data_IF_719909348191
#
_entry.id   IF_719909348191
#
_cell.length_a   1.000
_cell.length_b   1.000
_cell.length_c   1.000
_cell.angle_alpha   90.00
_cell.angle_beta   90.00
_cell.angle_gamma   90.00
#
_symmetry.space_group_name_H-M   'P 1'
#
loop_
_entity.id
_entity.type
_entity.pdbx_description
1 polymer ?
#
# COMPACT_ATOMS: atom_id res chain seq x y z
N UNK A 1 13.51 11.26 4.53
CA UNK A 1 12.58 12.57 3.92
C UNK A 1 11.34 12.13 2.89
N UNK A 2 10.47 12.33 2.58
CA UNK A 2 9.58 11.67 2.13
C UNK A 2 9.62 11.56 0.82
N UNK A 3 11.20 12.29 -0.06
CA UNK A 3 11.50 12.01 -1.29
C UNK A 3 12.40 11.07 -1.47
N UNK A 4 13.08 10.70 -0.31
CA UNK A 4 14.22 9.65 -0.32
C UNK A 4 13.62 8.36 -0.56
N UNK A 5 12.21 8.25 0.36
CA UNK A 5 11.30 7.41 0.44
C UNK A 5 10.47 7.17 -0.66
N UNK A 6 10.24 7.87 -1.57
CA UNK A 6 9.59 8.00 -3.17
C UNK A 6 10.29 7.28 -3.87
N UNK A 7 11.97 8.06 -3.72
CA UNK A 7 12.85 7.07 -4.46
C UNK A 7 13.06 5.95 -4.37
N UNK A 8 13.68 5.18 -3.21
CA UNK A 8 13.15 4.15 -2.69
C UNK A 8 12.23 3.28 -3.53
N UNK A 9 11.20 3.56 -2.95
CA UNK A 9 9.80 2.67 -3.75
C UNK A 9 10.06 2.63 -5.49
N UNK A 10 10.04 3.79 -5.98
CA UNK A 10 10.54 3.72 -7.43
C UNK A 10 11.39 2.33 -7.54
N UNK A 11 12.64 2.65 -7.22
CA UNK A 11 13.72 1.83 -7.11
C UNK A 11 13.76 0.16 -7.22
N UNK A 12 12.51 0.32 -6.64
CA UNK A 12 11.96 -1.56 -6.27
C UNK A 12 10.80 -1.83 -6.77
N UNK A 13 9.99 -0.87 -7.97
CA UNK A 13 9.28 -0.86 -8.23
C UNK A 13 9.40 -2.49 -9.22
N UNK A 14 8.96 -3.13 -10.17
CA UNK A 14 8.88 -4.27 -11.41
C UNK A 14 7.01 -4.03 -11.82
N UNK A 15 7.03 -3.51 -13.23
CA UNK A 15 6.01 -3.98 -13.76
C UNK A 15 4.95 -5.46 -13.66
N UNK A 16 5.93 -6.19 -13.15
CA UNK A 16 5.45 -7.26 -12.80
C UNK A 16 4.55 -7.89 -11.75
N UNK A 17 5.05 -6.63 -10.79
CA UNK A 17 4.03 -6.30 -9.20
C UNK A 17 3.16 -5.26 -9.76
N UNK A 18 3.36 -4.50 -10.28
CA UNK A 18 2.27 -3.25 -10.79
C UNK A 18 0.92 -3.76 -11.59
N UNK A 19 1.21 -4.56 -12.48
CA UNK A 19 -0.28 -5.25 -12.98
C UNK A 19 -1.46 -5.11 -11.78
N UNK A 20 -0.58 -6.11 -10.94
CA UNK A 20 -1.87 -6.67 -9.76
C UNK A 20 -1.95 -5.40 -8.53
N UNK A 21 -1.45 -4.27 -8.82
CA UNK A 21 -2.04 -3.86 -7.83
C UNK A 21 -3.00 -2.78 -7.90
N UNK A 22 -3.37 -2.57 -6.27
CA UNK A 22 -5.03 -1.86 -6.57
C UNK A 22 -6.37 -3.17 -7.26
N UNK A 23 -5.61 -4.33 -7.51
CA UNK A 23 -6.77 -5.31 -8.41
C UNK A 23 -6.42 -5.22 -9.83
N UNK A 24 -5.32 -4.42 -10.39
CA UNK A 24 -5.10 -4.14 -11.69
C UNK A 24 -5.30 -2.94 -12.26
N UNK A 25 -6.11 -2.13 -11.08
CA UNK A 25 -7.16 -0.45 -11.60
C UNK A 25 -5.80 0.33 -11.59
N UNK A 26 -4.15 0.45 -11.11
CA UNK A 26 -3.91 1.37 -11.72
C UNK A 26 -3.27 1.51 -13.37
N UNK A 27 -3.51 0.14 -13.77
CA UNK A 27 -3.41 0.49 -15.37
C UNK A 27 -4.35 1.22 -16.00
N UNK A 28 -5.85 1.06 -15.48
CA UNK A 28 -6.57 2.09 -16.18
C UNK A 28 -6.91 3.63 -15.54
N UNK A 29 -6.37 3.52 -13.93
CA UNK A 29 -6.01 5.02 -14.05
C UNK A 29 -4.51 5.76 -14.22
N UNK A 30 -3.80 5.02 -15.04
CA UNK A 30 -2.32 5.86 -15.41
C UNK A 30 -1.95 5.18 -17.06
N UNK A 31 -3.18 4.55 -17.80
CA UNK A 31 -2.30 4.41 -19.32
C UNK A 31 -3.21 5.52 -19.91
N UNK A 32 -1.86 5.87 -20.74
CA UNK A 32 -2.20 7.05 -21.87
C UNK A 32 -2.63 5.87 -23.50
N UNK A 33 -3.35 6.50 -24.33
CA UNK A 33 -3.01 5.65 -25.70
C UNK A 33 -2.42 6.26 -26.69
N UNK A 34 -2.23 7.67 -26.22
CA UNK A 34 -1.17 8.30 -27.17
C UNK A 34 0.32 8.19 -27.00
N UNK A 35 0.58 7.70 -26.12
CA UNK A 35 1.88 7.20 -25.58
C UNK A 35 2.30 6.07 -26.58
N UNK A 36 3.59 6.18 -27.60
CA UNK A 36 4.92 5.63 -28.21
C UNK A 36 5.26 4.75 -27.12
N UNK A 37 4.80 3.39 -27.38
CA UNK A 37 5.34 2.74 -26.74
C UNK A 37 6.40 1.11 -27.46
N UNK A 38 8.12 1.35 -26.96
CA UNK A 38 8.80 0.25 -27.66
C UNK A 38 8.56 -0.76 -26.52
N UNK A 39 7.55 -2.00 -26.62
CA UNK A 39 7.82 -3.18 -26.10
C UNK A 39 9.07 -4.30 -25.90
N UNK A 40 9.90 -4.05 -26.95
CA UNK A 40 10.99 -4.29 -27.11
C UNK A 40 12.17 -4.86 -25.34
N UNK A 41 11.74 -3.36 -25.36
CA UNK A 41 12.63 -3.17 -23.50
C UNK A 41 11.96 -4.50 -22.57
N UNK A 42 11.01 -4.54 -22.40
CA UNK A 42 9.87 -5.47 -21.84
C UNK A 42 9.71 -6.86 -21.92
N UNK A 43 10.33 -7.26 -23.18
CA UNK A 43 10.14 -8.90 -23.58
C UNK A 43 10.32 -9.70 -22.45
N UNK A 44 11.31 -9.39 -21.70
CA UNK A 44 11.88 -10.19 -20.42
C UNK A 44 10.96 -10.52 -19.19
N UNK A 45 10.38 -9.61 -19.37
CA UNK A 45 9.65 -9.26 -17.96
C UNK A 45 8.53 -10.91 -18.26
N UNK A 46 7.79 -11.17 -16.53
CA UNK A 46 7.48 -12.44 -16.21
C UNK A 46 6.03 -11.75 -17.20
N UNK A 47 5.42 -10.76 -16.88
CA UNK A 47 4.40 -9.97 -17.48
C UNK A 47 3.81 -10.34 -19.16
N UNK A 48 4.76 -9.97 -19.54
CA UNK A 48 5.14 -10.36 -21.47
C UNK A 48 5.07 -11.76 -21.63
N UNK A 49 5.40 -13.24 -20.75
CA UNK A 49 5.63 -14.18 -20.92
C UNK A 49 4.13 -14.99 -20.79
N UNK A 50 3.69 -14.36 -19.31
CA UNK A 50 2.24 -14.59 -19.13
C UNK A 50 1.17 -14.34 -19.97
N UNK A 51 1.25 -13.34 -20.39
CA UNK A 51 0.22 -12.52 -20.94
C UNK A 51 -0.03 -13.67 -22.84
N UNK A 52 1.19 -14.59 -23.01
CA UNK A 52 1.39 -15.26 -24.26
C UNK A 52 0.85 -14.61 -25.77
N UNK A 53 1.44 -13.52 -25.59
CA UNK A 53 1.23 -12.25 -26.84
C UNK A 53 1.40 -12.64 -27.96
N UNK A 54 0.19 -13.32 -28.80
CA UNK A 54 0.16 -13.91 -30.04
C UNK A 54 -0.74 -13.12 -31.40
N UNK A 55 -1.16 -12.14 -30.74
CA UNK A 55 -2.02 -11.11 -31.82
C UNK A 55 -1.77 -9.69 -31.02
N UNK A 56 -2.44 -9.01 -32.19
CA UNK A 56 -2.57 -7.26 -32.24
C UNK A 56 -3.08 -7.19 -30.81
N UNK A 57 -4.57 -7.79 -30.10
CA UNK A 57 -4.72 -7.25 -29.06
C UNK A 57 -4.36 -7.53 -27.99
N UNK A 58 -3.42 -8.63 -27.68
CA UNK A 58 -2.38 -8.46 -26.88
C UNK A 58 -1.05 -7.77 -26.68
N UNK A 59 -0.66 -7.17 -27.95
CA UNK A 59 0.46 -6.58 -28.08
C UNK A 59 -0.44 -4.75 -27.82
N UNK A 60 -1.24 -4.53 -27.91
CA UNK A 60 -2.00 -3.45 -27.42
C UNK A 60 -2.21 -3.02 -26.00
N UNK A 61 -3.07 -4.30 -25.48
CA UNK A 61 -2.84 -4.60 -24.11
C UNK A 61 -1.77 -4.55 -23.11
N UNK A 62 -0.48 -4.94 -23.35
CA UNK A 62 0.17 -4.68 -23.08
C UNK A 62 1.29 -3.67 -23.32
N UNK A 63 0.96 -2.57 -24.34
CA UNK A 63 1.44 -1.46 -24.01
C UNK A 63 0.71 -0.43 -23.46
N UNK A 64 -0.73 -0.71 -23.47
CA UNK A 64 -1.41 -0.05 -21.75
C UNK A 64 -0.78 -0.40 -20.64
N UNK A 65 0.10 -1.57 -20.35
CA UNK A 65 0.66 -2.12 -18.96
C UNK A 65 1.91 -1.36 -18.91
N UNK A 66 2.63 -0.84 -20.00
CA UNK A 66 3.98 -0.36 -19.70
C UNK A 66 3.38 1.09 -19.58
N UNK A 67 2.55 1.98 -20.76
CA UNK A 67 2.60 3.04 -20.77
C UNK A 67 1.47 3.74 -18.91
N UNK A 68 1.02 2.58 -18.96
CA UNK A 68 0.24 2.84 -17.04
C UNK A 68 1.48 2.77 -16.15
N UNK A 69 2.91 1.19 -16.46
CA UNK A 69 3.71 1.81 -15.09
C UNK A 69 4.68 2.65 -15.60
N UNK A 70 4.93 3.42 -16.69
CA UNK A 70 5.51 4.74 -16.88
C UNK A 70 5.20 5.72 -16.19
N UNK A 71 3.83 6.25 -16.26
CA UNK A 71 3.08 7.21 -16.06
C UNK A 71 2.72 7.21 -14.48
N UNK A 72 2.44 6.47 -13.89
CA UNK A 72 2.61 6.07 -12.22
C UNK A 72 4.21 6.00 -11.62
N UNK A 73 4.95 5.50 -12.11
CA UNK A 73 6.21 6.36 -12.03
C UNK A 73 6.48 7.69 -12.32
N UNK A 74 6.22 8.43 -13.38
CA UNK A 74 6.19 10.05 -12.99
C UNK A 74 5.30 10.62 -12.08
N UNK A 75 4.24 9.81 -12.04
CA UNK A 75 3.31 10.17 -11.10
C UNK A 75 4.01 10.41 -9.10
N UNK A 76 4.55 9.28 -9.39
CA UNK A 76 5.32 9.06 -7.88
C UNK A 76 6.47 10.10 -7.50
N UNK A 77 6.83 10.59 -8.83
CA UNK A 77 8.41 11.59 -8.67
C UNK A 77 7.80 13.11 -8.46
N UNK A 78 6.77 13.52 -8.92
CA UNK A 78 6.13 14.38 -8.40
C UNK A 78 5.90 15.00 -7.18
N UNK A 79 6.24 16.37 -6.76
CA UNK A 79 6.33 16.05 -5.60
C UNK A 79 4.91 16.96 -4.94
N UNK A 80 4.09 17.78 -6.18
CA UNK A 80 3.57 18.38 -6.19
C UNK A 80 1.93 18.27 -5.52
N UNK A 81 1.86 16.52 -6.19
CA UNK A 81 0.83 15.53 -6.51
C UNK A 81 0.73 14.61 -5.25
N UNK A 82 -0.57 14.78 -4.89
CA UNK A 82 -1.48 14.16 -3.72
C UNK A 82 -1.22 12.32 -3.56
N UNK A 83 -0.88 11.89 -2.89
CA UNK A 83 -0.74 10.09 -3.26
C UNK A 83 -1.21 9.73 -2.40
N UNK A 84 -2.60 9.24 -2.67
CA UNK A 84 -3.65 8.44 -1.24
C UNK A 84 -2.74 7.03 -1.54
N UNK A 85 -3.35 6.78 -0.27
CA UNK A 85 -2.93 5.29 0.52
C UNK A 85 -3.01 4.63 -1.03
N UNK A 86 -4.36 4.05 -1.68
CA UNK A 86 -4.75 3.26 -2.82
C UNK A 86 -3.68 2.94 -3.79
N UNK A 87 -2.79 3.67 -3.60
CA UNK A 87 -1.87 3.78 -4.80
C UNK A 87 -0.52 2.93 -4.32
N UNK A 88 -0.11 2.94 -2.58
CA UNK A 88 0.49 2.60 -1.97
C UNK A 88 0.58 1.58 -1.08
N UNK A 89 -1.00 1.24 -1.20
CA UNK A 89 -0.97 0.05 -0.41
C UNK A 89 -0.33 -1.28 -0.41
N UNK A 90 -0.90 -2.02 -1.58
CA UNK A 90 0.01 -3.17 -2.15
C UNK A 90 1.43 -3.12 -1.82
N UNK A 91 2.60 -1.84 -2.36
CA UNK A 91 3.67 -1.93 -2.26
C UNK A 91 3.85 -2.19 -1.06
N UNK A 92 3.31 -1.44 0.09
CA UNK A 92 3.34 -1.40 1.59
C UNK A 92 3.35 -2.59 2.19
N UNK A 93 1.94 -3.17 1.80
CA UNK A 93 1.50 -4.30 2.76
C UNK A 93 1.79 -5.49 2.36
N UNK A 94 2.88 -5.48 0.94
CA UNK A 94 3.47 -6.87 0.15
C UNK A 94 5.35 -7.22 1.08
N UNK A 95 5.27 -8.80 1.48
CA UNK A 95 6.65 -8.26 1.96
C UNK A 95 7.29 -8.09 0.45
N UNK A 96 8.25 -7.22 0.98
CA UNK A 96 9.32 -6.61 0.10
C UNK A 96 10.69 -6.65 1.23
N UNK A 97 11.99 -7.16 0.87
CA UNK A 97 13.16 -7.25 1.67
C UNK A 97 13.75 -6.09 1.63
N UNK A 98 13.75 -5.15 0.59
CA UNK A 98 14.18 -3.70 -0.04
C UNK A 98 13.74 -2.64 0.84
N UNK A 99 12.11 -3.02 1.21
CA UNK A 99 11.15 -2.14 2.20
C UNK A 99 10.90 -2.54 3.09
N UNK A 100 9.72 -3.42 3.31
CA UNK A 100 9.17 -4.28 4.46
C UNK A 100 9.41 -5.89 4.74
N UNK A 101 9.98 -6.53 4.55
CA UNK A 101 10.60 -7.78 4.69
C UNK A 101 9.43 -8.65 5.06
N UNK A 102 8.69 -8.14 6.02
CA UNK A 102 7.67 -8.70 6.45
C UNK A 102 5.91 -8.08 5.60
N UNK A 103 6.03 -6.93 5.06
CA UNK A 103 5.22 -6.55 4.80
C UNK A 103 4.00 -5.74 6.15
N UNK A 104 3.53 -4.87 5.62
CA UNK A 104 2.57 -4.56 6.73
C UNK A 104 1.49 -4.34 6.95
N UNK A 105 0.46 -4.33 8.10
CA UNK A 105 -0.67 -4.03 8.07
C UNK A 105 -1.13 -2.72 8.48
N UNK A 106 -1.73 -1.97 7.51
CA UNK A 106 -1.88 -0.41 7.34
C UNK A 106 -3.61 -0.23 7.69
N UNK A 107 -3.79 0.20 8.87
CA UNK A 107 -4.85 0.30 9.41
C UNK A 107 -5.28 2.22 9.49
N UNK A 108 -6.32 2.39 8.48
CA UNK A 108 -6.72 3.75 8.47
C UNK A 108 -7.94 4.02 9.14
N UNK A 109 -7.86 4.99 10.28
CA UNK A 109 -8.89 5.82 10.65
C UNK A 109 -9.51 6.48 10.11
N UNK A 110 -10.79 6.06 9.33
CA UNK A 110 -11.16 7.61 8.72
C UNK A 110 -12.26 8.20 9.86
N UNK A 111 -12.63 9.60 10.10
CA UNK A 111 -13.41 10.67 11.08
C UNK A 111 -13.85 11.37 9.88
N UNK A 112 -14.94 10.73 9.60
CA UNK A 112 -16.16 11.44 9.00
C UNK A 112 -16.85 12.75 9.03
N UNK A 113 -16.63 13.05 10.39
CA UNK A 113 -17.56 14.43 10.77
C UNK A 113 -15.99 14.82 12.47
N UNK A 114 -16.34 15.76 12.80
CA UNK A 114 -15.94 16.61 13.68
C UNK A 114 -16.11 15.68 15.04
N UNK A 115 -17.31 14.96 15.27
CA UNK A 115 -17.68 14.02 16.14
C UNK A 115 -16.63 12.71 16.28
N UNK A 116 -15.36 12.62 16.67
CA UNK A 116 -14.60 11.45 16.99
C UNK A 116 -14.92 10.19 17.76
N UNK A 117 -16.19 10.27 18.39
CA UNK A 117 -16.83 9.78 19.23
C UNK A 117 -17.77 8.54 18.37
N UNK A 118 -17.94 9.06 17.44
CA UNK A 118 -19.19 7.70 16.80
C UNK A 118 -19.00 7.76 15.33
N UNK A 119 -18.47 8.31 14.94
CA UNK A 119 -18.32 7.82 13.23
C UNK A 119 -16.35 7.72 12.55
N UNK A 120 -16.19 6.26 13.28
CA UNK A 120 -15.02 6.15 12.96
C UNK A 120 -15.11 4.69 11.93
N UNK A 121 -14.37 4.90 10.81
CA UNK A 121 -14.73 3.74 9.10
C UNK A 121 -13.03 3.69 10.01
N UNK A 122 -13.32 2.05 9.54
CA UNK A 122 -11.89 1.71 9.36
C UNK A 122 -11.88 1.19 7.94
N UNK A 123 -10.60 1.63 7.32
CA UNK A 123 -10.53 1.25 5.86
C UNK A 123 -9.37 0.66 5.97
N UNK A 124 -9.38 -0.81 5.54
CA UNK A 124 -8.06 -1.34 5.20
C UNK A 124 -8.45 -1.99 4.01
N UNK A 125 -7.70 -1.16 2.85
CA UNK A 125 -7.95 -1.65 1.70
C UNK A 125 -7.04 -3.51 1.33
N UNK A 126 -8.11 -3.86 0.81
CA UNK A 126 -8.65 -5.55 0.25
C UNK A 126 -8.34 -5.33 -0.98
N UNK A 127 -7.12 -6.39 -1.28
CA UNK A 127 -6.50 -6.94 -2.11
C UNK A 127 -7.47 -8.13 -2.45
N UNK A 128 -8.65 -8.05 -2.91
CA UNK A 128 -9.60 -9.17 -3.16
C UNK A 128 -9.41 -10.38 -3.71
N UNK A 129 -7.50 -10.40 -4.17
CA UNK A 129 -7.23 -11.88 -4.82
C UNK A 129 -6.26 -12.29 -4.07
N UNK A 130 -6.04 -11.63 -3.10
CA UNK A 130 -4.70 -12.27 -2.37
C UNK A 130 -5.14 -12.97 -0.77
N UNK A 131 -6.62 -12.86 -0.57
CA UNK A 131 -7.13 -13.10 0.82
C UNK A 131 -6.03 -12.06 2.13
N UNK A 132 -5.41 -11.47 1.54
CA UNK A 132 -4.47 -10.64 2.28
C UNK A 132 -4.95 -10.10 3.55
N UNK A 133 -6.20 -9.81 4.18
CA UNK A 133 -6.87 -8.44 4.35
C UNK A 133 -6.05 -8.10 5.90
N UNK A 134 -6.09 -9.15 6.43
CA UNK A 134 -5.43 -8.91 7.87
C UNK A 134 -4.64 -9.71 8.23
N UNK A 135 -3.36 -9.70 8.60
CA UNK A 135 -2.50 -10.64 8.92
C UNK A 135 -1.53 -10.43 10.41
N UNK A 136 -2.38 -11.35 11.40
CA UNK A 136 -1.42 -10.73 12.82
C UNK A 136 -0.18 -10.94 13.16
N UNK A 137 0.49 -11.67 12.34
CA UNK A 137 2.06 -12.04 12.36
C UNK A 137 2.91 -10.47 11.66
N UNK A 138 2.02 -9.83 10.97
CA UNK A 138 2.67 -8.74 10.17
C UNK A 138 2.69 -7.53 11.74
N UNK A 139 3.27 -6.24 11.72
CA UNK A 139 3.40 -4.82 11.89
C UNK A 139 1.96 -4.14 11.47
N UNK A 140 1.35 -3.68 12.57
CA UNK A 140 0.25 -2.61 12.21
C UNK A 140 0.83 -1.43 11.93
N UNK A 141 0.63 -0.51 11.20
CA UNK A 141 1.06 0.61 11.20
C UNK A 141 -0.87 1.45 11.50
N UNK A 142 -1.17 2.42 12.16
CA UNK A 142 -2.37 3.03 12.30
C UNK A 142 -2.10 4.35 11.55
N UNK A 143 -3.26 4.80 11.03
CA UNK A 143 -2.95 6.26 10.58
C UNK A 143 -4.55 6.62 10.95
N UNK A 144 -4.72 7.74 11.42
CA UNK A 144 -5.94 8.59 10.99
C UNK A 144 -6.26 9.54 10.33
N UNK A 145 -7.08 9.42 9.26
CA UNK A 145 -7.26 9.88 8.05
C UNK A 145 -8.80 11.01 8.39
N UNK A 146 -8.56 12.18 7.91
CA UNK A 146 -9.30 13.61 8.30
C UNK A 146 -9.60 14.24 7.09
N UNK A 147 -10.32 14.59 5.84
CA UNK A 147 -10.40 14.71 4.99
C UNK A 147 -8.93 14.10 3.72
N UNK A 148 -8.14 14.68 3.66
CA UNK A 148 -6.85 14.52 2.56
C UNK A 148 -5.86 15.01 3.66
N UNK A 149 -5.77 14.77 5.05
CA UNK A 149 -4.65 14.89 6.00
C UNK A 149 -4.84 13.33 6.47
N UNK A 150 -3.60 12.83 6.20
CA UNK A 150 -2.84 11.73 7.40
C UNK A 150 -2.27 11.76 8.22
N UNK A 151 -2.55 11.01 9.74
CA UNK A 151 -1.53 11.46 10.80
C UNK A 151 -1.20 10.04 11.71
N UNK A 152 0.21 9.81 12.14
CA UNK A 152 0.72 8.42 12.02
C UNK A 152 0.14 8.49 14.09
N UNK A 153 -1.12 7.24 14.23
CA UNK A 153 -0.61 7.13 15.83
C UNK A 153 0.50 6.04 15.99
N UNK A 154 1.18 7.04 17.16
CA UNK A 154 2.31 6.31 17.63
C UNK A 154 2.17 6.05 19.44
N UNK A 155 3.14 5.37 19.71
CA UNK A 155 3.49 5.24 21.04
C UNK A 155 4.23 6.28 22.20
N UNK A 156 4.69 6.89 22.51
CA UNK A 156 5.42 7.65 23.84
C UNK A 156 5.92 6.73 25.11
N UNK A 157 6.99 6.13 25.06
CA UNK A 157 7.68 5.90 26.45
C UNK A 157 8.45 6.99 27.37
N UNK A 158 7.92 6.61 28.50
CA UNK A 158 8.81 7.85 29.05
C UNK A 158 9.66 7.18 29.86
N UNK A 159 11.07 6.52 29.70
CA UNK A 159 11.87 6.31 31.13
C UNK A 159 13.21 6.86 31.37
N UNK A 160 14.07 6.05 31.07
CA UNK A 160 15.68 6.54 31.03
C UNK A 160 15.93 7.20 29.80
N UNK A 161 15.05 6.93 29.06
CA UNK A 161 15.16 7.34 27.29
C UNK A 161 14.24 7.20 27.09
N UNK A 162 13.66 8.63 26.05
CA UNK A 162 12.27 8.81 25.50
C UNK A 162 12.97 7.99 24.27
N UNK A 163 11.46 6.98 24.42
CA UNK A 163 11.01 6.00 22.73
C UNK A 163 10.25 6.30 22.18
N UNK A 164 10.18 5.96 20.81
CA UNK A 164 8.74 6.18 20.08
C UNK A 164 8.25 4.99 19.65
N UNK A 165 7.15 4.44 19.35
CA UNK A 165 7.22 2.82 18.83
C UNK A 165 5.93 3.75 18.18
N UNK A 166 6.20 3.20 16.38
CA UNK A 166 5.88 3.77 14.95
C UNK A 166 4.95 2.79 14.11
N UNK A 167 5.13 1.31 15.20
CA UNK A 167 4.45 0.08 14.59
C UNK A 167 4.24 -0.67 15.66
N UNK A 168 3.21 -1.73 15.54
CA UNK A 168 2.32 -2.05 16.47
C UNK A 168 2.52 -3.77 15.94
N UNK A 169 2.10 -4.59 17.29
CA UNK A 169 2.40 -6.44 17.18
C UNK A 169 1.26 -6.87 17.91
N UNK A 170 0.46 -7.32 17.49
CA UNK A 170 -0.45 -8.57 18.52
C UNK A 170 0.27 -9.39 18.89
N UNK A 171 1.57 -9.94 18.78
CA UNK A 171 2.51 -10.77 19.27
C UNK A 171 3.86 -10.22 20.25
N UNK A 172 4.01 -9.11 19.65
CA UNK A 172 5.13 -8.45 20.43
C UNK A 172 4.92 -7.17 21.48
N UNK A 173 4.20 -7.19 22.00
CA UNK A 173 3.41 -6.09 22.92
C UNK A 173 4.19 -5.97 24.18
N UNK A 174 4.68 -5.59 24.43
CA UNK A 174 5.61 -5.09 25.96
C UNK A 174 4.15 -4.77 26.97
N UNK A 175 4.37 -4.57 27.98
CA UNK A 175 3.18 -4.53 28.90
C UNK A 175 2.57 -2.79 28.93
N UNK A 176 3.39 -1.95 27.96
CA UNK A 176 3.38 -0.52 28.04
C UNK A 176 2.40 -0.42 26.66
N UNK A 177 2.30 -1.33 25.90
CA UNK A 177 0.98 -1.38 24.67
C UNK A 177 -0.01 -2.24 24.88
N UNK A 178 -0.58 -2.68 26.26
CA UNK A 178 -1.59 -3.85 26.57
C UNK A 178 -3.06 -2.68 25.55
N UNK A 179 -2.98 -1.36 25.84
CA UNK A 179 -4.26 -0.49 24.97
C UNK A 179 -4.00 -1.58 23.58
N UNK A 180 -3.33 -0.81 23.05
CA UNK A 180 -2.81 -1.28 21.60
C UNK A 180 -3.24 -2.82 21.28
N UNK A 181 -2.77 -3.49 22.11
CA UNK A 181 -3.05 -5.11 21.54
C UNK A 181 -4.32 -5.21 21.77
N UNK A 182 -5.45 -4.84 22.84
CA UNK A 182 -6.81 -5.01 23.15
C UNK A 182 -7.40 -4.35 21.85
N UNK A 183 -6.86 -3.31 21.09
CA UNK A 183 -8.06 -2.84 19.91
C UNK A 183 -7.57 -3.87 18.56
N UNK A 184 -6.32 -3.88 18.74
CA UNK A 184 -5.95 -5.20 17.55
C UNK A 184 -6.84 -6.86 17.78
N UNK A 185 -6.84 -7.15 19.29
CA UNK A 185 -7.28 -8.09 19.20
C UNK A 185 -8.74 -8.08 19.57
N UNK A 186 -9.47 -7.26 20.07
CA UNK A 186 -10.58 -7.37 20.70
C UNK A 186 -11.65 -6.53 19.20
N UNK A 187 -10.68 -5.72 18.54
CA UNK A 187 -11.35 -4.21 17.63
C UNK A 187 -11.29 -4.85 16.18
N UNK A 188 -9.97 -4.88 15.76
CA UNK A 188 -9.43 -4.80 14.39
C UNK A 188 -9.60 -6.39 14.08
N UNK A 189 -9.24 -7.22 14.38
CA UNK A 189 -8.85 -8.20 14.59
C UNK A 189 -10.74 -8.86 14.12
N UNK A 190 -11.31 -9.06 15.07
CA UNK A 190 -13.27 -9.45 14.72
C UNK A 190 -13.92 -8.93 13.12
N UNK A 191 -12.74 -7.14 13.46
CA UNK A 191 -13.66 -6.55 12.32
C UNK A 191 -13.33 -7.34 10.76
N UNK A 192 -12.17 -7.34 10.68
CA UNK A 192 -11.89 -8.16 9.21
C UNK A 192 -11.84 -10.01 9.14
N UNK A 193 -12.10 -10.70 10.37
CA UNK A 193 -12.81 -11.98 10.12
C UNK A 193 -14.19 -11.67 9.77
N UNK A 194 -14.98 -10.72 9.96
CA UNK A 194 -16.54 -10.87 9.23
C UNK A 194 -16.26 -10.49 7.74
N UNK A 195 -15.63 -9.89 7.09
CA UNK A 195 -15.17 -9.22 5.91
C UNK A 195 -14.83 -10.68 5.17
#
# INVERSE_FOLDING_TARGET
NIKDFKEHIISILTIDDFVNYNNGNLIRYFYDLEDEIDINEYKNTRTYKTLKINNEEDIIYYKKIISAFNNFIEFLKDDELFIDYTYLWDIICTPNPKLFAKGLNLIIMEISDDDITNNIGIVCPTNYHTNNIYNARKPCLFLIKKDDYYEPIYSRFEGNKISIMKTFSEYKVSSSNQEMKNILQKIIKPYFNKL
#
